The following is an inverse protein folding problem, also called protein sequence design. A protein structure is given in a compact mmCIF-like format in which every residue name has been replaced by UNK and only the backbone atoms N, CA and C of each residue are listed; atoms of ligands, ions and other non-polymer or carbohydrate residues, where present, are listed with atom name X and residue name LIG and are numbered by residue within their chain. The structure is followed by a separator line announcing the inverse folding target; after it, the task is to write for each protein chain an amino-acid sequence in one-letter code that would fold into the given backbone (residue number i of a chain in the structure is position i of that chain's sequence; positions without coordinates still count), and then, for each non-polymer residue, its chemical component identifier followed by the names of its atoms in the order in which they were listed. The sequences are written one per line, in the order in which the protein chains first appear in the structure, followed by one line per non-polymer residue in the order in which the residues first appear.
data_IF_242958078444
#
_entry.id   IF_242958078444
#
_cell.length_a   1.000
_cell.length_b   1.000
_cell.length_c   1.000
_cell.angle_alpha   90.00
_cell.angle_beta   90.00
_cell.angle_gamma   90.00
#
_symmetry.space_group_name_H-M   'P 1'
#
loop_
_entity.id
_entity.type
_entity.pdbx_description
1 polymer ?
#
# COMPACT_ATOMS: atom_id res chain seq x y z
N UNK A 1 24.10 -4.26 6.20
CA UNK A 1 23.27 -4.26 5.98
C UNK A 1 22.29 -3.91 6.17
N UNK A 2 21.81 -3.76 6.80
CA UNK A 2 20.90 -3.82 7.10
C UNK A 2 20.11 -2.64 7.07
N UNK A 3 21.26 -2.13 7.69
CA UNK A 3 20.66 -0.79 8.19
C UNK A 3 20.14 0.05 7.49
N UNK A 4 21.06 0.12 6.78
CA UNK A 4 21.19 1.48 5.41
C UNK A 4 19.99 1.46 4.95
N UNK A 5 19.45 0.20 4.88
CA UNK A 5 18.28 0.34 4.10
C UNK A 5 17.05 0.12 4.56
N UNK A 6 17.20 0.88 5.82
CA UNK A 6 15.47 1.46 6.85
C UNK A 6 15.11 2.06 5.51
N UNK A 7 15.09 3.41 5.23
CA UNK A 7 14.28 4.21 4.27
C UNK A 7 14.07 3.27 3.12
N UNK A 8 15.06 2.74 2.69
CA UNK A 8 15.17 2.21 1.57
C UNK A 8 14.44 0.97 1.22
N UNK A 9 14.09 0.55 2.16
CA UNK A 9 13.09 -0.77 2.15
C UNK A 9 11.61 -0.49 2.16
N UNK A 10 11.41 0.44 3.19
CA UNK A 10 10.03 1.10 3.32
C UNK A 10 9.64 1.79 1.77
N UNK A 11 10.63 2.30 1.37
CA UNK A 11 10.22 2.92 0.22
C UNK A 11 10.01 2.40 -0.58
N UNK A 12 10.74 1.20 -1.01
CA UNK A 12 10.45 0.41 -2.46
C UNK A 12 8.88 -0.18 -1.83
N UNK A 13 8.60 -0.79 -0.92
CA UNK A 13 7.29 -1.35 -0.31
C UNK A 13 6.58 -0.28 -1.14
N UNK A 14 6.83 0.98 -0.72
CA UNK A 14 5.41 1.59 -0.92
C UNK A 14 5.40 2.08 -2.32
N UNK A 15 6.25 1.66 -2.77
CA UNK A 15 6.05 2.28 -4.47
C UNK A 15 5.70 0.88 -4.82
N UNK A 16 6.31 0.13 -4.51
CA UNK A 16 5.14 -1.37 -4.74
C UNK A 16 4.02 -1.64 -4.33
N UNK A 17 3.24 -0.55 -3.46
CA UNK A 17 1.70 -0.84 -2.82
C UNK A 17 1.02 0.50 -4.11
N UNK A 18 1.74 1.04 -4.19
CA UNK A 18 1.47 2.32 -5.57
C UNK A 18 1.22 1.79 -6.84
N UNK A 19 2.26 0.77 -7.19
CA UNK A 19 1.70 0.20 -8.18
C UNK A 19 0.87 -0.77 -8.25
N UNK A 20 0.43 -1.47 -7.26
CA UNK A 20 -0.60 -2.13 -7.28
C UNK A 20 -1.85 -1.85 -7.45
N UNK A 21 -1.99 -0.80 -6.72
CA UNK A 21 -3.26 0.02 -7.00
C UNK A 21 -3.73 0.71 -8.07
N UNK A 22 -2.27 1.45 -8.41
CA UNK A 22 -2.40 1.73 -9.92
C UNK A 22 -3.05 0.38 -11.01
N UNK A 23 -2.29 -0.23 -10.53
CA UNK A 23 -2.91 -1.51 -11.70
C UNK A 23 -4.38 -2.02 -11.24
N UNK A 24 -4.56 -2.11 -10.14
CA UNK A 24 -6.14 -2.47 -9.58
C UNK A 24 -6.70 -1.84 -10.38
N UNK A 25 -7.13 -0.11 -9.96
CA UNK A 25 -7.59 0.67 -9.93
C UNK A 25 -7.44 1.04 -11.73
N UNK A 26 -6.39 1.04 -11.89
CA UNK A 26 -6.49 1.80 -13.16
C UNK A 26 -7.75 1.49 -14.48
N UNK A 27 -8.02 -0.02 -14.22
CA UNK A 27 -8.49 -0.29 -15.22
C UNK A 27 -9.33 0.42 -15.47
N UNK A 28 -9.95 0.93 -15.30
CA UNK A 28 -11.05 1.61 -15.74
C UNK A 28 -12.18 1.46 -15.13
N UNK A 29 -12.89 1.78 -14.55
CA UNK A 29 -13.50 1.91 -13.95
C UNK A 29 -14.16 1.10 -12.84
N UNK A 30 -13.67 0.36 -12.58
CA UNK A 30 -14.87 -0.31 -11.88
C UNK A 30 -15.14 0.34 -11.19
N UNK A 31 -15.28 0.73 -10.22
CA UNK A 31 -15.85 0.48 -9.91
C UNK A 31 -15.79 1.23 -8.04
N UNK A 32 -16.60 1.52 -7.58
CA UNK A 32 -16.89 1.66 -5.96
C UNK A 32 -16.04 0.44 -5.34
N UNK A 33 -16.33 -0.58 -5.78
CA UNK A 33 -16.52 -1.87 -4.94
C UNK A 33 -14.90 -2.17 -4.86
N UNK A 34 -13.89 -2.28 -5.68
CA UNK A 34 -12.55 -2.25 -5.99
C UNK A 34 -12.18 -0.97 -5.18
N UNK A 35 -12.58 0.13 -4.95
CA UNK A 35 -11.55 1.29 -4.83
C UNK A 35 -11.79 1.02 -3.12
N UNK A 36 -13.38 0.47 -2.71
CA UNK A 36 -13.65 0.16 -1.29
C UNK A 36 -12.69 -0.89 -0.60
N UNK A 37 -12.66 -1.66 -1.47
CA UNK A 37 -11.35 -2.58 -1.56
C UNK A 37 -10.49 -2.18 -0.77
N UNK A 38 -9.67 -1.71 -1.66
CA UNK A 38 -7.77 -1.28 -1.45
C UNK A 38 -7.86 -0.13 -0.62
N UNK A 39 -9.17 0.51 -0.94
CA UNK A 39 -8.81 1.58 0.64
C UNK A 39 -8.88 0.75 2.40
N UNK A 40 -9.80 -0.31 2.19
CA UNK A 40 -9.43 -1.07 3.49
C UNK A 40 -8.44 -1.77 3.52
N UNK A 41 -7.74 -1.75 2.84
CA UNK A 41 -6.52 -2.91 2.98
C UNK A 41 -5.55 -1.86 3.40
N UNK A 42 -5.37 -0.63 2.72
CA UNK A 42 -4.84 0.52 3.08
C UNK A 42 -4.52 0.91 4.74
N UNK A 43 -6.15 0.93 4.83
CA UNK A 43 -6.08 1.44 6.33
C UNK A 43 -5.64 0.70 7.71
N UNK A 44 -6.51 -0.71 6.72
CA UNK A 44 -5.67 -1.86 7.75
C UNK A 44 -4.38 -1.90 7.98
N UNK A 45 -3.36 -1.85 7.26
CA UNK A 45 -1.92 -1.33 6.79
C UNK A 45 -1.53 -0.27 7.94
N UNK A 46 -2.35 0.69 8.01
CA UNK A 46 -2.00 1.75 8.16
C UNK A 46 -2.56 1.47 9.96
N UNK A 47 -3.22 1.03 10.22
CA UNK A 47 -3.54 0.74 11.73
C UNK A 47 -2.14 0.06 12.52
N UNK A 48 -2.36 -0.96 11.34
CA UNK A 48 -0.98 -2.35 11.91
C UNK A 48 0.41 -1.51 11.92
N UNK A 49 0.33 -0.25 11.42
CA UNK A 49 1.81 -0.06 11.74
C UNK A 49 1.65 0.91 12.83
N UNK A 50 0.61 1.34 13.03
CA UNK A 50 0.45 2.72 14.50
C UNK A 50 0.51 1.83 15.55
N UNK A 51 0.30 0.36 15.57
CA UNK A 51 0.16 0.00 16.88
C UNK A 51 1.41 -1.04 16.83
N UNK A 52 2.24 -0.62 16.13
CA UNK A 52 3.74 -1.11 16.52
C UNK A 52 4.27 -0.70 17.61
N UNK A 53 5.17 -1.35 18.33
CA UNK A 53 5.57 -1.07 19.55
C UNK A 53 6.97 -0.06 19.33
#
# INVERSE_FOLDING_TARGET
MGEASNGASVRRAMHNLKSAISIRLGDEDKGSEKILEVTAIIDEAASKIERLK
#
